data_IF_695999455694
#
_entry.id   IF_695999455694
#
_cell.length_a   1.000
_cell.length_b   1.000
_cell.length_c   1.000
_cell.angle_alpha   90.00
_cell.angle_beta   90.00
_cell.angle_gamma   90.00
#
_symmetry.space_group_name_H-M   'P 1'
#
loop_
_entity.id
_entity.type
_entity.pdbx_description
1 polymer ?
#
# COMPACT_ATOMS: atom_id res chain seq x y z
N UNK A 1 -17.60 -53.27 -21.55
CA UNK A 1 -18.36 -52.11 -20.14
C UNK A 1 -17.05 -52.59 -19.21
N UNK A 2 -16.13 -51.05 -19.16
CA UNK A 2 -15.87 -50.78 -17.32
C UNK A 2 -16.17 -49.46 -17.67
N UNK A 3 -16.83 -48.80 -16.92
CA UNK A 3 -17.13 -47.06 -16.56
C UNK A 3 -15.99 -46.56 -15.55
N UNK A 4 -14.93 -45.91 -15.86
CA UNK A 4 -14.23 -45.22 -14.86
C UNK A 4 -14.60 -44.09 -14.99
N UNK A 5 -15.41 -43.83 -13.54
CA UNK A 5 -15.58 -41.86 -13.01
C UNK A 5 -14.91 -41.64 -12.74
N UNK A 6 -14.58 -40.40 -12.81
CA UNK A 6 -14.12 -39.29 -12.39
C UNK A 6 -13.20 -38.98 -11.00
N UNK A 7 -12.08 -38.37 -11.39
CA UNK A 7 -11.07 -37.58 -10.06
C UNK A 7 -10.74 -36.43 -10.92
N UNK A 8 -11.57 -35.31 -10.94
CA UNK A 8 -10.40 -34.04 -11.22
C UNK A 8 -9.86 -33.57 -9.62
N UNK A 9 -8.47 -33.26 -10.20
CA UNK A 9 -7.51 -33.77 -9.57
C UNK A 9 -7.07 -32.31 -9.27
N UNK A 10 -7.59 -31.58 -8.19
CA UNK A 10 -7.97 -30.10 -7.36
C UNK A 10 -6.30 -30.07 -7.12
N UNK A 11 -5.61 -28.94 -7.86
CA UNK A 11 -4.31 -28.83 -7.65
C UNK A 11 -4.53 -27.50 -6.68
N UNK A 12 -4.30 -28.08 -5.46
CA UNK A 12 -4.37 -27.08 -4.14
C UNK A 12 -3.23 -26.72 -4.00
N UNK A 13 -2.82 -25.53 -4.40
CA UNK A 13 -1.53 -24.45 -3.67
C UNK A 13 -1.53 -23.71 -2.59
N UNK A 14 -1.38 -25.24 -1.72
CA UNK A 14 -0.76 -24.49 -0.72
C UNK A 14 0.30 -23.22 -0.79
N UNK A 15 -0.03 -22.21 -0.88
CA UNK A 15 0.91 -21.35 -0.52
C UNK A 15 1.26 -21.42 0.99
N UNK A 16 2.26 -21.80 1.31
CA UNK A 16 2.88 -21.81 2.91
C UNK A 16 3.98 -20.76 2.51
N UNK A 17 3.71 -19.99 2.72
CA UNK A 17 4.91 -18.51 2.49
C UNK A 17 4.76 -18.24 4.04
N UNK A 18 5.60 -18.09 4.88
CA UNK A 18 6.17 -17.80 5.87
C UNK A 18 5.95 -16.44 6.60
N UNK A 19 5.41 -17.27 8.02
CA UNK A 19 5.16 -15.91 8.80
C UNK A 19 6.55 -15.65 9.51
N UNK A 20 7.43 -15.04 8.96
CA UNK A 20 8.48 -14.43 9.19
C UNK A 20 8.70 -13.67 10.17
N UNK A 21 8.39 -13.80 11.40
CA UNK A 21 8.12 -12.80 12.41
C UNK A 21 9.61 -12.29 12.83
N UNK A 22 9.51 -10.77 12.98
CA UNK A 22 10.49 -9.99 13.26
C UNK A 22 12.04 -9.95 14.06
N UNK A 23 12.14 -8.80 14.00
CA UNK A 23 13.53 -8.33 13.69
C UNK A 23 15.13 -8.65 13.19
N UNK A 24 14.71 -8.98 12.33
CA UNK A 24 16.08 -9.49 11.18
C UNK A 24 16.12 -7.59 10.44
N UNK A 25 17.51 -7.38 11.30
CA UNK A 25 17.73 -5.51 11.02
C UNK A 25 17.69 -6.07 9.09
N UNK A 26 18.39 -7.16 8.36
CA UNK A 26 18.31 -7.23 7.28
C UNK A 26 16.69 -6.85 6.27
N UNK A 27 15.70 -7.14 7.10
CA UNK A 27 14.37 -7.38 6.23
C UNK A 27 13.87 -5.69 6.97
N UNK A 28 14.15 -5.16 6.89
CA UNK A 28 13.65 -3.70 7.81
C UNK A 28 13.28 -3.05 6.19
N UNK A 29 12.50 -2.50 6.44
CA UNK A 29 11.69 -1.41 5.04
C UNK A 29 12.71 -0.02 5.33
N UNK A 30 13.25 0.37 4.46
CA UNK A 30 14.30 1.51 4.33
C UNK A 30 13.99 2.70 3.29
N UNK A 31 12.98 2.16 2.10
CA UNK A 31 12.04 3.03 1.27
C UNK A 31 11.14 2.77 0.79
N UNK A 32 10.27 3.69 0.46
CA UNK A 32 8.61 3.87 0.22
C UNK A 32 8.50 4.08 -1.15
N UNK A 33 8.33 3.74 -2.36
CA UNK A 33 7.72 4.43 -3.29
C UNK A 33 6.30 4.57 -3.71
N UNK A 34 5.99 5.16 -4.24
CA UNK A 34 4.48 5.05 -4.47
C UNK A 34 4.38 4.97 -5.68
N UNK A 35 3.65 4.53 -6.41
CA UNK A 35 3.31 3.98 -8.04
C UNK A 35 1.77 4.18 -8.40
N UNK A 36 1.41 5.37 -9.24
CA UNK A 36 0.21 5.18 -9.79
C UNK A 36 0.50 3.93 -10.84
N UNK A 37 -1.14 3.29 -10.85
CA UNK A 37 -2.08 2.79 -11.83
C UNK A 37 -3.33 3.21 -12.60
N UNK A 38 -3.12 3.95 -13.20
CA UNK A 38 -4.27 5.04 -13.65
C UNK A 38 -5.65 3.78 -14.38
N UNK A 39 -7.05 4.23 -14.08
CA UNK A 39 -7.76 3.63 -14.48
C UNK A 39 -9.18 4.10 -14.31
N UNK A 40 -9.29 4.74 -15.44
CA UNK A 40 -10.68 5.49 -15.76
C UNK A 40 -10.99 6.56 -14.68
N UNK A 41 -10.57 7.71 -14.82
CA UNK A 41 -10.58 8.39 -13.70
C UNK A 41 -10.32 8.41 -12.36
N UNK A 42 -9.64 7.61 -12.24
CA UNK A 42 -9.19 6.69 -10.54
C UNK A 42 -7.96 6.71 -10.58
N UNK A 43 -7.53 6.40 -9.66
CA UNK A 43 -5.51 5.86 -9.45
C UNK A 43 -5.93 5.24 -8.53
N UNK A 44 -5.71 3.76 -9.06
CA UNK A 44 -5.15 2.86 -8.19
C UNK A 44 -3.60 2.87 -7.84
N UNK A 45 -3.06 3.29 -6.78
CA UNK A 45 -1.60 3.36 -6.22
C UNK A 45 -1.24 1.84 -5.15
N UNK A 46 0.16 1.65 -5.58
CA UNK A 46 0.67 0.96 -5.20
C UNK A 46 2.02 1.22 -4.63
N UNK A 47 2.05 0.73 -3.17
CA UNK A 47 3.09 0.84 -2.53
C UNK A 47 4.17 0.02 -2.69
N UNK A 48 5.63 0.39 -2.99
CA UNK A 48 6.43 -0.42 -3.23
C UNK A 48 7.84 -0.37 -2.47
N UNK A 49 8.19 -1.42 -0.99
CA UNK A 49 9.13 -1.19 -0.09
C UNK A 49 10.78 -2.05 -0.89
N UNK A 50 11.07 -1.06 -0.46
CA UNK A 50 12.77 -1.66 -0.50
C UNK A 50 13.29 -1.63 1.00
N UNK A 51 14.12 -2.87 1.19
CA UNK A 51 14.49 -3.18 2.18
C UNK A 51 15.94 -3.33 2.44
N UNK A 52 16.73 -3.52 3.51
CA UNK A 52 18.16 -3.30 3.85
C UNK A 52 19.06 -3.81 2.85
N UNK A 53 18.48 -5.57 2.60
CA UNK A 53 18.91 -6.36 1.81
C UNK A 53 18.67 -6.26 0.23
N UNK A 54 18.27 -5.21 -0.02
CA UNK A 54 17.84 -4.47 -1.46
C UNK A 54 16.76 -5.55 -2.15
N UNK A 55 16.27 -6.47 -1.60
CA UNK A 55 14.73 -6.41 -2.15
C UNK A 55 14.05 -5.69 -1.79
N UNK A 56 12.68 -5.84 -2.90
CA UNK A 56 11.63 -5.28 -3.38
C UNK A 56 10.15 -5.55 -3.47
N UNK A 57 9.20 -5.37 -2.71
CA UNK A 57 8.34 -5.86 -2.68
C UNK A 57 6.61 -5.00 -2.40
N UNK A 58 5.58 -5.73 -3.03
CA UNK A 58 4.24 -4.64 -2.45
C UNK A 58 4.26 -4.60 -1.01
N UNK A 59 3.69 -3.88 -0.53
CA UNK A 59 3.53 -4.17 0.86
C UNK A 59 2.36 -3.28 0.92
N UNK A 60 1.47 -3.51 2.27
CA UNK A 60 0.65 -2.95 2.33
C UNK A 60 1.14 -1.24 3.55
N UNK A 61 0.01 0.05 3.26
CA UNK A 61 0.59 1.04 3.73
C UNK A 61 -0.54 1.77 4.74
N UNK A 62 -0.22 2.48 5.45
CA UNK A 62 -1.68 3.40 5.03
C UNK A 62 -1.52 5.00 4.01
N UNK A 63 -2.56 5.18 3.60
CA UNK A 63 -2.53 5.85 2.58
C UNK A 63 -3.62 7.26 3.05
N UNK A 64 -3.13 8.51 2.81
CA UNK A 64 -3.67 9.65 3.14
C UNK A 64 -3.46 10.33 2.53
N UNK A 65 -4.39 11.79 2.24
CA UNK A 65 -4.52 13.21 1.55
C UNK A 65 -3.53 14.11 2.11
N UNK A 66 -2.38 13.83 1.94
CA UNK A 66 -1.08 14.93 2.77
C UNK A 66 -0.59 13.93 3.73
N UNK A 67 0.45 14.91 4.26
CA UNK A 67 1.38 14.47 5.24
C UNK A 67 0.56 13.76 6.29
N UNK A 68 1.47 12.30 7.01
CA UNK A 68 1.21 11.24 7.66
C UNK A 68 1.26 12.14 8.76
N UNK A 69 0.64 12.17 10.16
CA UNK A 69 1.27 12.51 11.33
C UNK A 69 1.48 14.19 11.56
N UNK A 70 1.04 15.03 10.33
CA UNK A 70 1.19 16.12 10.43
C UNK A 70 0.73 17.11 11.74
N UNK A 71 1.08 17.51 12.79
CA UNK A 71 0.77 18.72 14.36
C UNK A 71 0.10 19.95 13.25
N UNK A 72 0.52 20.05 12.23
CA UNK A 72 0.36 21.25 11.44
C UNK A 72 -1.40 20.84 10.82
N UNK A 73 -2.08 21.91 10.32
CA UNK A 73 -3.77 21.25 9.65
C UNK A 73 -3.61 21.43 8.56
N UNK A 74 -3.64 19.98 7.98
CA UNK A 74 -3.44 19.58 6.60
C UNK A 74 -3.78 20.76 5.46
N UNK A 75 -3.49 21.74 4.91
CA UNK A 75 -4.31 22.25 4.01
C UNK A 75 -5.60 20.99 3.40
N UNK A 76 -6.32 21.95 3.78
CA UNK A 76 -7.89 21.34 3.21
C UNK A 76 -7.94 20.15 2.39
N UNK A 77 -8.10 18.93 2.45
CA UNK A 77 -8.03 17.96 1.40
C UNK A 77 -9.45 18.38 0.28
N UNK A 78 -8.75 18.68 -0.68
CA UNK A 78 -10.08 19.65 -1.87
C UNK A 78 -11.37 18.79 -1.94
N UNK A 79 -12.37 19.29 -1.88
CA UNK A 79 -13.55 18.97 -1.66
C UNK A 79 -13.36 17.84 -3.10
N UNK A 80 -13.84 17.01 -3.20
CA UNK A 80 -14.16 15.73 -4.61
C UNK A 80 -13.05 14.70 -4.41
N UNK A 81 -12.38 14.99 -3.61
CA UNK A 81 -11.25 14.10 -3.90
C UNK A 81 -11.73 12.61 -2.43
N UNK A 82 -11.07 11.78 -3.00
CA UNK A 82 -11.52 10.48 -1.86
C UNK A 82 -10.35 9.23 -1.98
N UNK A 83 -10.18 9.35 -1.39
CA UNK A 83 -8.52 8.07 -1.29
C UNK A 83 -9.04 6.64 0.02
N UNK A 84 -9.29 5.82 -0.52
CA UNK A 84 -9.61 4.51 0.18
C UNK A 84 -8.36 3.99 0.74
N UNK A 85 -8.41 3.03 1.94
CA UNK A 85 -7.24 1.70 2.23
C UNK A 85 -6.24 1.70 1.62
N UNK A 86 -7.30 0.93 0.60
CA UNK A 86 -6.45 0.46 -0.46
C UNK A 86 -5.71 0.58 -1.02
N UNK A 87 -5.53 2.20 -1.59
CA UNK A 87 -4.91 3.51 -2.03
C UNK A 87 -5.58 3.43 -3.47
N UNK A 88 -6.91 3.49 -3.10
CA UNK A 88 -7.77 4.31 -4.39
C UNK A 88 -8.33 4.92 -4.09
N UNK A 89 -7.22 5.96 -5.33
CA UNK A 89 -7.79 7.61 -5.13
C UNK A 89 -9.17 8.15 -6.65
N UNK A 90 -10.03 8.99 -5.81
CA UNK A 90 -11.06 9.34 -7.12
C UNK A 90 -11.29 10.57 -7.31
N UNK A 91 -11.54 11.04 -8.16
CA UNK A 91 -11.74 12.62 -8.54
C UNK A 91 -13.46 12.58 -8.76
N UNK A 92 -13.95 13.80 -8.26
CA UNK A 92 -15.93 14.17 -8.14
C UNK A 92 -15.81 15.65 -8.20
N UNK A 93 -15.00 15.61 -9.09
CA UNK A 93 -15.20 17.52 -9.53
C UNK A 93 -14.06 18.12 -8.92
N UNK A 94 -13.13 17.77 -8.10
CA UNK A 94 -11.75 18.52 -7.98
C UNK A 94 -10.59 18.16 -9.36
N UNK A 95 -10.64 19.47 -9.76
CA UNK A 95 -9.50 19.80 -10.88
C UNK A 95 -8.17 20.18 -10.09
N UNK A 96 -7.10 19.61 -10.78
CA UNK A 96 -5.72 19.87 -10.24
C UNK A 96 -4.85 18.48 -9.81
N UNK A 97 -3.85 18.82 -8.72
CA UNK A 97 -2.82 18.08 -8.87
C UNK A 97 -3.21 17.52 -6.80
N UNK A 98 -3.09 16.43 -6.28
CA UNK A 98 -3.68 16.36 -5.30
C UNK A 98 -2.06 15.05 -5.10
N UNK A 99 -1.06 15.42 -3.37
CA UNK A 99 -0.33 14.90 -3.07
C UNK A 99 -1.21 13.60 -2.23
N UNK A 100 -0.66 11.71 -2.81
CA UNK A 100 -0.80 10.79 -2.18
C UNK A 100 0.59 10.22 -1.64
N UNK A 101 0.21 9.85 0.03
CA UNK A 101 1.04 9.77 0.86
C UNK A 101 0.61 8.20 1.06
N UNK A 102 1.83 7.30 1.03
CA UNK A 102 1.84 5.81 1.73
C UNK A 102 3.03 6.12 2.75
N UNK A 103 2.13 5.44 4.10
CA UNK A 103 3.21 4.96 5.16
C UNK A 103 3.22 3.35 5.75
N UNK A 104 4.22 3.38 5.90
CA UNK A 104 4.31 1.84 6.49
C UNK A 104 5.50 1.60 7.27
N UNK A 105 5.41 0.91 8.62
CA UNK A 105 6.49 0.76 9.75
C UNK A 105 7.48 0.23 8.43
N UNK A 106 8.58 0.62 9.63
CA UNK A 106 9.81 -0.54 9.36
C UNK A 106 9.94 -1.22 9.43
N UNK A 107 9.65 -2.11 10.84
CA UNK A 107 9.59 -3.56 10.96
C UNK A 107 7.81 -3.56 10.11
N UNK A 108 7.94 -4.49 8.75
CA UNK A 108 7.20 -4.90 8.16
C UNK A 108 5.49 -5.89 9.02
N UNK A 109 6.15 -6.10 10.30
CA UNK A 109 5.68 -7.15 11.34
C UNK A 109 4.25 -6.49 11.67
N UNK A 110 4.45 -5.21 12.14
CA UNK A 110 3.67 -4.42 12.13
C UNK A 110 2.56 -4.20 11.47
N UNK A 111 1.31 -4.64 11.84
CA UNK A 111 -0.26 -4.48 10.92
C UNK A 111 -0.54 -3.04 10.85
N UNK A 112 -0.75 -2.53 9.91
CA UNK A 112 -0.94 -1.22 9.46
C UNK A 112 -1.76 -0.32 10.12
N UNK A 113 -2.96 -1.30 11.06
CA UNK A 113 -3.88 -0.53 11.94
C UNK A 113 -3.46 -0.57 13.38
N UNK A 114 -1.97 -0.88 13.02
CA UNK A 114 -1.29 -0.04 14.49
C UNK A 114 -0.50 0.82 14.54
N UNK A 115 -0.17 1.48 12.97
CA UNK A 115 0.80 2.57 12.56
C UNK A 115 0.61 3.69 13.67
N UNK A 116 1.28 4.50 14.03
CA UNK A 116 1.16 5.56 14.69
C UNK A 116 2.34 6.48 14.93
N UNK A 117 2.25 7.91 14.53
CA UNK A 117 2.96 8.43 15.07
C UNK A 117 4.83 8.58 16.14
N UNK A 118 4.12 7.71 16.39
CA UNK A 118 5.44 6.80 17.46
C UNK A 118 6.20 5.65 16.87
N UNK A 119 5.54 4.86 16.22
CA UNK A 119 5.94 3.90 15.21
C UNK A 119 7.33 4.33 14.14
N UNK A 120 8.50 3.38 14.20
CA UNK A 120 9.34 4.04 13.31
C UNK A 120 8.46 3.43 11.75
N UNK A 121 8.55 4.56 11.34
CA UNK A 121 8.06 4.60 9.55
C UNK A 121 8.86 5.06 8.54
N UNK A 122 7.95 4.97 7.27
CA UNK A 122 8.98 5.00 6.16
C UNK A 122 7.43 5.63 5.02
N UNK A 123 7.82 7.00 4.54
CA UNK A 123 6.86 7.02 4.11
C UNK A 123 7.67 7.43 2.28
N UNK A 124 6.37 7.41 1.67
CA UNK A 124 6.80 7.46 0.25
C UNK A 124 5.56 8.51 -0.23
N UNK A 125 5.60 9.60 -1.60
CA UNK A 125 4.61 10.59 -2.44
C UNK A 125 4.40 10.22 -3.80
N UNK A 126 3.37 10.06 -3.93
CA UNK A 126 2.98 10.17 -5.40
C UNK A 126 2.07 11.64 -5.67
N UNK A 127 2.00 12.00 -6.82
CA UNK A 127 1.42 12.80 -7.35
C UNK A 127 -0.04 12.11 -8.04
N UNK A 128 -1.13 12.62 -7.91
CA UNK A 128 -2.53 12.25 -8.36
C UNK A 128 -3.57 13.61 -9.25
N UNK A 129 -3.15 13.72 -10.23
CA UNK A 129 -3.79 14.42 -11.23
C UNK A 129 -5.29 14.19 -11.62
N UNK A 130 -6.20 15.38 -10.96
CA UNK A 130 -7.30 14.98 -11.90
C UNK A 130 -7.65 15.79 -12.82
N UNK A 131 -8.61 15.30 -13.49
CA UNK A 131 -8.46 15.73 -15.11
C UNK A 131 -9.96 17.14 -15.32
#
# INVERSE_FOLDING_TARGET
MVKFTFASLLLVTLITTSCGGGDDPSHMLVSLQVTPGSAEGNAQFTAIGTFADGYTATIAALWTLGPPFSLTPATPIPGGLSLRAAGLAKCTGFNGNAGIFATAPVDTSIPISKVTMNTKNVSGTAQFACP
#
